data_IF_588814064380
#
_entry.id   IF_588814064380
#
_cell.length_a   1.000
_cell.length_b   1.000
_cell.length_c   1.000
_cell.angle_alpha   90.00
_cell.angle_beta   90.00
_cell.angle_gamma   90.00
#
_symmetry.space_group_name_H-M   'P 1'
#
loop_
_entity.id
_entity.type
_entity.pdbx_description
1 polymer ?
#
# COMPACT_ATOMS: atom_id res chain seq x y z
N UNK A 1 -8.59 7.38 -30.62
CA UNK A 1 -8.96 8.08 -29.51
C UNK A 1 -8.42 8.64 -29.50
N UNK A 2 -8.53 10.44 -29.08
CA UNK A 2 -7.62 11.45 -28.94
C UNK A 2 -6.62 11.81 -28.07
N UNK A 3 -5.75 11.76 -28.18
CA UNK A 3 -4.31 11.62 -27.25
C UNK A 3 -4.90 13.61 -27.17
N UNK A 4 -5.12 13.93 -25.59
CA UNK A 4 -5.11 15.57 -25.38
C UNK A 4 -4.01 15.55 -25.06
N UNK A 5 -3.62 16.71 -26.09
CA UNK A 5 -2.19 17.05 -26.34
C UNK A 5 -2.42 18.58 -25.34
N UNK A 6 -2.28 18.52 -24.59
CA UNK A 6 -2.47 19.90 -23.91
C UNK A 6 -0.96 20.58 -24.19
N UNK A 7 -1.84 21.56 -25.11
CA UNK A 7 -1.11 22.91 -25.84
C UNK A 7 -1.24 23.97 -24.11
N UNK A 8 -0.78 23.64 -23.00
CA UNK A 8 -0.83 24.27 -21.89
C UNK A 8 0.43 24.98 -21.28
N UNK A 9 0.14 25.79 -20.64
CA UNK A 9 1.39 26.88 -19.84
C UNK A 9 1.84 25.89 -18.99
N UNK A 10 3.21 25.67 -19.29
CA UNK A 10 3.32 24.75 -17.79
C UNK A 10 3.48 25.59 -16.89
N UNK A 11 2.70 25.64 -15.33
CA UNK A 11 2.22 25.51 -14.17
C UNK A 11 2.71 25.16 -13.00
N UNK A 12 3.79 24.63 -12.42
CA UNK A 12 4.19 24.00 -11.63
C UNK A 12 3.18 24.38 -10.63
N UNK A 13 2.53 23.73 -9.94
CA UNK A 13 2.43 23.56 -8.26
C UNK A 13 3.30 23.62 -7.36
N UNK A 14 3.84 24.37 -6.67
CA UNK A 14 5.08 24.29 -5.52
C UNK A 14 4.36 22.89 -4.48
N UNK A 15 5.38 22.08 -4.47
CA UNK A 15 5.09 20.87 -2.95
C UNK A 15 3.84 21.29 -2.35
N UNK A 16 4.52 22.12 -1.49
CA UNK A 16 3.54 22.49 -0.33
C UNK A 16 2.39 22.92 -0.41
N UNK A 17 1.79 23.52 -1.52
CA UNK A 17 0.81 24.13 -2.30
C UNK A 17 -0.13 22.60 -2.52
N UNK A 18 0.71 21.84 -3.16
CA UNK A 18 0.45 20.04 -3.67
C UNK A 18 -0.20 19.49 -2.23
N UNK A 19 0.15 19.73 -1.54
CA UNK A 19 0.06 18.97 0.23
C UNK A 19 -1.31 19.74 0.38
N UNK A 20 -1.38 21.05 0.40
CA UNK A 20 -2.57 21.64 0.95
C UNK A 20 -4.00 21.40 0.32
N UNK A 21 -3.62 21.20 -1.15
CA UNK A 21 -4.96 21.05 -2.11
C UNK A 21 -4.91 19.27 -2.25
N UNK A 22 -3.93 18.49 -1.79
CA UNK A 22 -4.56 17.33 -1.39
C UNK A 22 -5.00 17.03 0.17
N UNK A 23 -4.64 17.49 1.12
CA UNK A 23 -5.23 18.03 2.04
C UNK A 23 -6.85 18.00 2.32
N UNK A 24 -6.64 19.17 1.06
CA UNK A 24 -8.67 19.37 1.23
C UNK A 24 -9.38 18.55 0.23
N UNK A 25 -8.91 17.93 -0.90
CA UNK A 25 -9.44 16.66 -1.42
C UNK A 25 -9.74 15.55 -1.19
N UNK A 26 -8.74 14.84 -0.34
CA UNK A 26 -8.70 13.49 0.52
C UNK A 26 -9.39 13.61 1.58
N UNK A 27 -8.31 14.64 2.66
CA UNK A 27 -8.43 14.38 3.75
C UNK A 27 -9.52 14.93 4.57
N UNK A 28 -10.63 15.69 4.33
CA UNK A 28 -12.16 15.80 5.14
C UNK A 28 -12.67 14.56 4.88
N UNK A 29 -13.18 13.56 3.25
CA UNK A 29 -13.04 12.52 3.46
C UNK A 29 -13.04 11.75 4.10
N UNK A 30 -10.97 11.42 4.58
CA UNK A 30 -10.92 10.35 5.39
C UNK A 30 -10.88 10.64 7.02
N UNK A 31 -11.22 12.23 7.16
CA UNK A 31 -11.18 12.43 8.68
C UNK A 31 -12.65 11.89 8.36
N UNK A 32 -13.55 11.95 7.90
CA UNK A 32 -14.70 11.70 8.39
C UNK A 32 -14.85 9.81 8.22
N UNK A 33 -14.21 9.12 7.73
CA UNK A 33 -14.09 7.83 8.05
C UNK A 33 -13.38 6.91 9.38
N UNK A 34 -12.77 8.23 9.92
CA UNK A 34 -12.08 8.36 10.90
C UNK A 34 -10.53 7.40 10.61
N UNK A 35 -9.76 8.34 9.57
CA UNK A 35 -8.63 7.86 9.72
C UNK A 35 -8.01 9.69 10.20
N UNK A 36 -6.60 8.99 10.43
CA UNK A 36 -5.61 9.90 11.14
C UNK A 36 -4.77 10.69 10.01
N UNK A 37 -4.30 11.56 9.61
CA UNK A 37 -3.07 12.20 9.12
C UNK A 37 -2.09 11.50 9.76
N UNK A 38 -1.04 10.75 9.50
CA UNK A 38 0.34 10.17 9.86
C UNK A 38 1.65 11.15 8.93
N UNK A 39 1.27 11.19 8.32
CA UNK A 39 2.36 11.90 6.85
C UNK A 39 1.68 12.87 6.28
N UNK A 40 2.60 13.63 5.43
CA UNK A 40 2.51 14.06 4.46
C UNK A 40 1.78 12.77 3.42
N UNK A 41 0.52 13.23 2.72
CA UNK A 41 -0.34 12.40 1.83
C UNK A 41 -0.32 10.47 2.35
N UNK A 42 -0.42 10.20 3.93
CA UNK A 42 -0.34 9.33 4.16
C UNK A 42 -1.76 9.26 5.06
N UNK A 43 -2.56 8.83 5.19
CA UNK A 43 -3.63 8.79 6.35
C UNK A 43 -3.84 7.33 6.73
N UNK A 44 -4.05 7.20 7.86
CA UNK A 44 -3.97 5.65 8.66
C UNK A 44 -5.09 5.65 9.82
N UNK A 45 -5.90 4.48 9.32
CA UNK A 45 -6.72 3.91 10.93
C UNK A 45 -6.70 2.47 11.15
N UNK A 46 -6.51 2.76 12.62
CA UNK A 46 -6.71 1.07 12.98
C UNK A 46 -8.30 0.49 13.41
N UNK A 47 -8.64 -0.46 13.03
CA UNK A 47 -9.93 -1.15 12.93
C UNK A 47 -9.81 -2.27 13.22
N UNK A 48 -8.96 -3.08 12.87
CA UNK A 48 -8.59 -5.03 13.24
C UNK A 48 -7.18 -4.77 13.94
N UNK A 49 -7.28 -5.68 14.53
CA UNK A 49 -6.34 -6.36 16.18
C UNK A 49 -5.15 -5.94 15.10
N UNK A 50 -3.52 -5.70 15.39
CA UNK A 50 -2.74 -5.88 14.50
C UNK A 50 -2.70 -5.29 12.77
N UNK A 51 -3.84 -4.93 12.32
CA UNK A 51 -3.95 -4.92 10.84
C UNK A 51 -4.88 -3.43 10.94
N UNK A 52 -4.16 -2.33 10.49
CA UNK A 52 -3.81 -0.62 10.04
C UNK A 52 -4.20 -0.52 8.72
N UNK A 53 -5.32 -0.07 8.36
CA UNK A 53 -6.00 0.35 6.83
C UNK A 53 -5.00 1.74 6.77
N UNK A 54 -4.54 1.58 5.29
CA UNK A 54 -3.77 2.74 5.15
C UNK A 54 -3.83 3.73 3.58
N UNK A 55 -4.30 4.87 3.55
CA UNK A 55 -4.44 5.14 2.35
C UNK A 55 -3.23 6.45 2.30
N UNK A 56 -2.67 6.03 1.09
CA UNK A 56 -1.30 6.85 0.65
C UNK A 56 -1.69 7.84 -1.13
N UNK A 57 -1.28 9.20 -1.31
CA UNK A 57 -0.94 9.25 -1.97
C UNK A 57 0.41 9.59 -2.83
N UNK A 58 0.88 8.83 -3.45
CA UNK A 58 2.43 8.80 -3.62
C UNK A 58 3.23 9.59 -5.24
N UNK A 59 4.06 9.91 -4.85
CA UNK A 59 5.05 10.27 -6.58
C UNK A 59 5.08 9.83 -7.13
N UNK A 60 4.84 9.69 -8.41
CA UNK A 60 5.62 9.16 -10.06
C UNK A 60 6.57 10.11 -10.43
N UNK A 61 7.20 9.53 -11.19
CA UNK A 61 7.67 9.92 -12.18
C UNK A 61 7.05 11.08 -12.94
N UNK A 62 7.95 12.41 -13.22
CA UNK A 62 7.11 13.09 -14.38
C UNK A 62 6.17 14.06 -13.56
N UNK A 63 6.50 14.34 -12.15
CA UNK A 63 5.58 15.74 -11.63
C UNK A 63 4.24 15.00 -11.66
N UNK A 64 3.47 13.62 -11.52
CA UNK A 64 2.48 13.03 -11.56
C UNK A 64 2.45 12.05 -9.93
N UNK A 65 1.09 12.27 -9.96
CA UNK A 65 0.96 11.56 -8.45
C UNK A 65 -0.22 10.50 -8.70
N UNK A 66 -0.19 9.49 -7.79
CA UNK A 66 -1.46 8.54 -7.68
C UNK A 66 -1.92 7.93 -6.39
N UNK A 67 -3.32 7.75 -6.51
CA UNK A 67 -4.06 6.93 -5.52
C UNK A 67 -3.13 5.78 -5.16
N UNK A 68 -2.95 5.00 -3.96
CA UNK A 68 -2.49 3.72 -3.57
C UNK A 68 -3.49 3.55 -2.20
N UNK A 69 -3.52 2.39 -1.87
CA UNK A 69 -4.22 2.15 -0.32
C UNK A 69 -3.87 0.50 -0.30
N UNK A 70 -3.92 0.06 0.80
CA UNK A 70 -3.21 -1.45 1.51
C UNK A 70 -3.73 -1.72 3.27
N UNK A 71 -2.38 -1.90 3.51
CA UNK A 71 -2.59 -2.88 4.90
C UNK A 71 -1.25 -2.34 5.72
N UNK A 72 -1.28 -2.05 6.64
CA UNK A 72 0.24 -1.92 7.73
C UNK A 72 -0.19 -2.87 8.47
N UNK A 73 0.83 -3.95 9.03
CA UNK A 73 0.83 -5.25 9.63
C UNK A 73 1.46 -5.56 10.88
N UNK A 74 1.22 -5.14 12.01
CA UNK A 74 2.47 -4.81 13.16
C UNK A 74 2.82 -6.47 13.27
N UNK A 75 2.41 -7.59 12.89
CA UNK A 75 3.04 -8.85 13.19
C UNK A 75 4.31 -8.99 12.09
N UNK A 76 4.46 -8.12 10.69
CA UNK A 76 4.99 -8.43 9.73
C UNK A 76 6.24 -7.43 9.72
N UNK A 77 7.50 -7.95 10.22
CA UNK A 77 8.54 -6.76 9.99
C UNK A 77 8.90 -6.76 8.45
N UNK A 78 9.58 -5.46 8.97
CA UNK A 78 10.36 -4.45 7.35
C UNK A 78 11.71 -4.51 7.81
N UNK A 79 12.16 -4.45 6.61
CA UNK A 79 14.01 -4.24 6.16
C UNK A 79 14.57 -2.70 6.47
N UNK A 80 15.31 -2.50 6.66
CA UNK A 80 16.00 -0.90 6.74
C UNK A 80 17.05 -1.50 7.17
N UNK A 81 18.37 -1.01 6.12
CA UNK A 81 19.07 -0.50 6.06
C UNK A 81 19.96 -1.88 6.99
N UNK A 82 19.45 -2.99 6.03
CA UNK A 82 20.21 -4.31 6.43
C UNK A 82 19.75 -4.67 8.25
N UNK A 83 18.69 -4.46 8.76
CA UNK A 83 17.65 -4.47 10.01
C UNK A 83 16.45 -4.84 9.86
N UNK A 84 16.30 -6.01 10.44
CA UNK A 84 14.54 -5.99 10.82
C UNK A 84 14.08 -5.41 11.85
N UNK A 85 12.78 -4.95 11.28
CA UNK A 85 12.05 -3.63 12.08
C UNK A 85 10.81 -4.05 12.35
N UNK A 86 9.96 -3.24 13.43
CA UNK A 86 8.21 -3.44 13.35
C UNK A 86 8.28 -1.90 13.15
N UNK A 87 6.72 -2.00 12.56
CA UNK A 87 5.66 -0.88 13.12
C UNK A 87 4.75 -1.12 13.95
N UNK A 88 4.78 -0.70 14.54
CA UNK A 88 3.22 -1.49 15.76
C UNK A 88 2.38 -0.04 16.32
N UNK A 89 2.45 1.34 15.77
CA UNK A 89 1.99 2.16 15.80
C UNK A 89 1.52 2.69 15.02
N UNK A 90 0.51 3.40 15.28
CA UNK A 90 -0.49 4.60 13.88
C UNK A 90 0.69 5.06 13.67
N UNK A 91 1.47 5.81 14.01
CA UNK A 91 2.29 6.99 13.45
C UNK A 91 3.58 5.96 12.46
N UNK A 92 3.80 4.68 12.81
CA UNK A 92 4.65 4.37 11.78
C UNK A 92 3.87 3.51 11.10
N UNK A 93 3.05 3.03 10.70
CA UNK A 93 1.59 2.98 9.43
C UNK A 93 2.43 2.90 8.34
N UNK A 94 2.68 1.83 7.57
CA UNK A 94 2.96 2.06 5.95
C UNK A 94 2.65 0.76 5.52
N UNK A 95 2.54 0.91 4.16
CA UNK A 95 1.95 -0.53 3.00
C UNK A 95 2.82 -1.78 3.13
N UNK A 96 2.55 -2.45 3.63
CA UNK A 96 3.09 -4.06 3.81
C UNK A 96 2.69 -4.50 2.52
N UNK A 97 1.17 -4.73 2.67
CA UNK A 97 0.23 -5.10 1.26
C UNK A 97 -0.37 -3.92 0.93
N UNK A 98 -0.14 -3.60 -0.40
CA UNK A 98 -0.34 -2.28 -1.42
C UNK A 98 -1.25 -2.91 -2.23
N UNK A 99 -2.09 -1.66 -3.02
CA UNK A 99 -3.10 -2.21 -3.75
C UNK A 99 -2.35 -1.10 -4.59
N UNK A 100 -2.24 -1.00 -6.20
CA UNK A 100 -2.41 0.09 -6.63
C UNK A 100 -3.28 -0.38 -7.97
N UNK A 101 -4.05 0.18 -8.16
CA UNK A 101 -5.56 0.33 -8.94
C UNK A 101 -4.85 0.33 -10.38
N UNK A 102 -3.66 1.24 -10.71
CA UNK A 102 -3.08 1.09 -12.52
C UNK A 102 -2.44 0.01 -12.60
N UNK A 103 -1.97 -1.17 -11.73
CA UNK A 103 -1.36 -2.19 -11.98
C UNK A 103 -2.64 -3.12 -12.67
N UNK A 104 -3.39 -2.67 -12.49
CA UNK A 104 -4.95 -3.23 -12.89
C UNK A 104 -5.56 -3.00 -14.12
N UNK A 105 -5.74 -3.89 -15.49
CA UNK A 105 -5.58 -3.18 -16.70
C UNK A 105 -7.30 -2.64 -17.01
N UNK A 106 -8.62 -2.75 -16.25
CA UNK A 106 -9.67 -3.07 -16.64
C UNK A 106 -9.57 -1.41 -16.42
N UNK A 107 -9.53 -0.36 -17.38
CA UNK A 107 -9.96 0.61 -17.89
C UNK A 107 -11.14 1.53 -17.55
N UNK A 108 -12.46 0.06 -17.46
CA UNK A 108 -13.63 0.53 -16.56
C UNK A 108 -13.65 0.77 -15.16
N UNK A 109 -12.54 0.08 -14.17
CA UNK A 109 -12.42 0.49 -13.18
C UNK A 109 -11.30 1.68 -12.75
N UNK A 110 -10.49 1.66 -13.79
CA UNK A 110 -9.29 2.72 -13.50
C UNK A 110 -9.37 3.95 -14.72
N UNK A 111 -10.09 4.98 -14.02
CA UNK A 111 -10.04 5.76 -15.23
C UNK A 111 -9.13 6.82 -14.28
N UNK A 112 -8.43 8.05 -15.50
CA UNK A 112 -7.63 8.77 -14.85
C UNK A 112 -6.85 8.77 -13.03
N UNK A 113 -6.41 7.66 -12.71
CA UNK A 113 -6.24 7.38 -10.83
C UNK A 113 -4.60 8.31 -11.14
N UNK A 114 -4.18 9.46 -11.81
CA UNK A 114 -3.13 10.71 -11.61
C UNK A 114 -3.64 11.48 -11.42
N UNK A 115 -2.67 12.55 -10.85
CA UNK A 115 -3.00 13.87 -10.42
C UNK A 115 -1.71 14.59 -10.93
N UNK A 116 -1.92 15.20 -12.05
CA UNK A 116 -0.92 16.35 -12.53
C UNK A 116 -0.38 17.45 -12.17
N UNK A 117 0.76 17.82 -11.58
CA UNK A 117 1.12 19.02 -10.83
C UNK A 117 1.97 19.85 -11.51
N UNK A 118 1.46 20.08 -13.21
CA UNK A 118 2.39 21.21 -14.24
C UNK A 118 1.26 21.81 -14.59
N UNK A 119 -0.04 22.00 -14.44
CA UNK A 119 -1.11 22.80 -15.09
C UNK A 119 -1.72 23.37 -13.86
N UNK A 120 -1.16 23.77 -12.82
CA UNK A 120 -1.88 24.60 -12.03
C UNK A 120 -2.99 24.24 -10.77
N UNK A 121 -3.01 24.77 -9.86
CA UNK A 121 -3.79 24.81 -8.55
C UNK A 121 -4.97 24.58 -8.70
N UNK A 122 -5.91 24.72 -9.93
CA UNK A 122 -7.45 24.79 -10.28
C UNK A 122 -7.59 23.10 -10.51
N UNK A 123 -6.34 23.11 -11.53
CA UNK A 123 -6.69 21.89 -12.66
C UNK A 123 -6.41 20.59 -11.45
N UNK A 124 -5.22 20.70 -10.60
CA UNK A 124 -4.68 19.66 -9.85
C UNK A 124 -5.66 19.47 -8.45
N UNK A 125 -7.15 20.77 -8.33
CA UNK A 125 -8.28 20.54 -7.07
C UNK A 125 -9.34 19.81 -7.78
N UNK A 126 -9.35 20.47 -9.47
CA UNK A 126 -10.49 19.68 -9.85
C UNK A 126 -10.14 18.28 -10.31
N UNK A 127 -8.83 17.19 -10.18
CA UNK A 127 -8.52 15.95 -10.36
C UNK A 127 -8.11 15.60 -9.59
N UNK A 128 -8.09 16.04 -7.97
CA UNK A 128 -7.94 16.11 -7.04
C UNK A 128 -9.15 15.19 -6.21
N UNK A 129 -10.61 16.29 -6.56
CA UNK A 129 -11.53 15.90 -5.76
C UNK A 129 -12.02 14.54 -6.99
N UNK A 130 -12.19 15.06 -8.03
CA UNK A 130 -12.71 13.90 -8.91
C UNK A 130 -12.11 11.92 -8.16
N UNK A 131 -10.55 12.49 -8.44
CA UNK A 131 -9.80 11.11 -7.89
C UNK A 131 -9.95 10.49 -6.40
N UNK A 132 -10.40 11.40 -5.66
CA UNK A 132 -10.62 11.70 -4.13
C UNK A 132 -12.17 10.44 -4.14
N UNK A 133 -12.92 11.41 -4.96
CA UNK A 133 -14.48 10.77 -5.17
C UNK A 133 -14.66 9.50 -5.82
N UNK A 134 -13.46 8.94 -6.49
CA UNK A 134 -13.56 7.52 -7.20
C UNK A 134 -12.53 6.53 -5.93
N UNK A 135 -11.45 7.32 -5.60
CA UNK A 135 -10.46 6.34 -4.98
C UNK A 135 -10.67 5.91 -3.33
N UNK A 136 -11.67 7.03 -2.47
CA UNK A 136 -11.82 6.38 -1.51
C UNK A 136 -13.13 5.57 -1.40
N UNK A 137 -14.15 5.57 -2.31
CA UNK A 137 -14.96 4.25 -2.07
C UNK A 137 -14.19 2.55 -2.02
N UNK A 138 -13.16 2.67 -3.21
CA UNK A 138 -12.55 1.90 -3.60
C UNK A 138 -11.96 1.18 -2.25
N UNK A 139 -10.99 2.06 -1.98
CA UNK A 139 -10.07 1.98 -0.88
C UNK A 139 -11.32 1.32 0.77
N UNK A 140 -12.64 1.92 0.79
CA UNK A 140 -13.52 1.95 2.15
C UNK A 140 -13.74 0.04 1.69
N UNK A 141 -14.09 0.03 0.33
CA UNK A 141 -14.34 -1.49 -0.19
C UNK A 141 -13.44 -2.81 -0.03
N UNK A 142 -12.36 -2.42 -0.87
CA UNK A 142 -10.80 -3.36 -0.56
C UNK A 142 -10.85 -3.52 1.23
N UNK A 143 -10.64 -2.38 1.89
CA UNK A 143 -10.15 -2.57 3.64
C UNK A 143 -11.73 -3.32 3.72
N UNK A 144 -12.96 -2.98 3.39
CA UNK A 144 -13.93 -3.42 4.42
C UNK A 144 -14.28 -4.84 4.29
N UNK A 145 -13.32 -5.91 3.37
CA UNK A 145 -13.07 -7.58 3.18
C UNK A 145 -12.50 -8.13 4.05
N UNK A 146 -11.78 -7.34 5.15
CA UNK A 146 -10.82 -7.84 6.51
C UNK A 146 -10.87 -7.36 7.27
N UNK A 147 -11.45 -8.68 8.11
CA UNK A 147 -11.95 -8.26 9.72
C UNK A 147 -11.13 -9.20 10.61
N UNK A 148 -10.44 -10.00 10.29
CA UNK A 148 -9.07 -11.17 10.63
C UNK A 148 -8.26 -11.33 9.40
N UNK A 149 -7.10 -12.05 10.33
CA UNK A 149 -6.07 -12.92 9.69
C UNK A 149 -6.11 -13.17 8.52
N UNK A 150 -6.62 -14.75 8.87
CA UNK A 150 -7.34 -14.83 7.61
C UNK A 150 -7.79 -14.31 5.85
N UNK A 151 -8.53 -13.02 6.29
CA UNK A 151 -9.21 -12.51 5.50
C UNK A 151 -7.70 -11.83 4.68
N UNK A 152 -6.80 -11.90 5.77
CA UNK A 152 -6.03 -10.80 4.91
C UNK A 152 -5.03 -11.92 4.10
N UNK A 153 -4.91 -13.07 4.99
CA UNK A 153 -4.33 -13.94 3.53
C UNK A 153 -5.05 -14.20 2.53
N UNK A 154 -6.39 -14.02 2.30
CA UNK A 154 -7.01 -14.27 1.12
C UNK A 154 -7.05 -13.00 -0.13
N UNK A 155 -6.84 -11.97 1.09
CA UNK A 155 -6.41 -10.81 0.19
C UNK A 155 -5.14 -10.99 -0.77
N UNK A 156 -4.00 -11.24 0.09
CA UNK A 156 -2.95 -11.46 -0.48
C UNK A 156 -2.75 -12.87 -1.88
N UNK A 157 -3.19 -13.47 -1.21
CA UNK A 157 -3.47 -15.04 -2.10
C UNK A 157 -4.21 -14.14 -3.73
N UNK A 158 -5.44 -13.59 -3.18
CA UNK A 158 -6.21 -13.10 -4.29
C UNK A 158 -5.47 -12.07 -4.87
N UNK A 159 -4.56 -11.39 -4.41
CA UNK A 159 -3.58 -10.02 -5.07
C UNK A 159 -2.15 -11.38 -6.08
N UNK A 160 -1.96 -11.95 -5.35
CA UNK A 160 -1.28 -13.11 -5.79
C UNK A 160 -1.29 -14.09 -7.50
N UNK A 161 -2.62 -14.20 -7.35
CA UNK A 161 -3.34 -14.85 -8.62
C UNK A 161 -3.54 -13.77 -9.56
N UNK A 162 -3.81 -12.65 -9.37
CA UNK A 162 -4.15 -11.26 -10.03
C UNK A 162 -2.76 -11.25 -10.69
N UNK A 163 -1.68 -11.46 -10.37
CA UNK A 163 -0.40 -11.21 -10.92
C UNK A 163 -0.14 -11.56 -12.49
N UNK A 164 -0.88 -12.24 -12.64
CA UNK A 164 -0.67 -12.63 -14.76
C UNK A 164 -1.35 -11.56 -15.13
N UNK A 165 -2.63 -11.10 -14.43
CA UNK A 165 -3.30 -10.07 -15.43
C UNK A 165 -2.65 -8.53 -14.99
N UNK A 166 -1.35 -8.29 -14.39
CA UNK A 166 -0.53 -7.20 -14.30
C UNK A 166 -0.24 -6.69 -15.54
N UNK A 167 -0.52 -5.21 -15.16
CA UNK A 167 0.20 -4.49 -17.05
C UNK A 167 1.26 -3.55 -15.89
N UNK A 168 1.73 -3.28 -15.07
CA UNK A 168 3.04 -2.49 -13.93
C UNK A 168 3.12 -4.02 -13.48
N UNK A 169 3.17 -3.36 -11.96
CA UNK A 169 3.88 -4.16 -10.51
C UNK A 169 2.94 -5.37 -10.69
N UNK A 170 3.57 -6.70 -10.37
CA UNK A 170 2.58 -7.75 -9.88
C UNK A 170 2.79 -7.80 -8.42
N UNK A 171 2.33 -8.94 -7.87
CA UNK A 171 2.72 -8.97 -6.53
C UNK A 171 3.90 -9.23 -5.78
N UNK A 172 5.20 -9.75 -6.76
CA UNK A 172 6.22 -10.14 -6.41
C UNK A 172 7.96 -9.29 -6.71
N UNK A 173 6.89 -8.16 -7.45
CA UNK A 173 7.87 -6.83 -7.47
C UNK A 173 7.62 -6.12 -6.14
N UNK A 174 6.28 -6.08 -5.83
CA UNK A 174 6.53 -5.39 -4.22
C UNK A 174 6.91 -6.14 -3.03
N UNK A 175 8.24 -6.01 -2.60
CA UNK A 175 9.32 -7.35 -1.82
C UNK A 175 8.49 -7.47 -0.53
N UNK A 176 7.62 -6.55 0.04
CA UNK A 176 7.30 -6.60 1.35
C UNK A 176 5.72 -7.64 1.16
N UNK A 177 5.31 -7.48 -0.46
CA UNK A 177 4.33 -8.91 -0.41
C UNK A 177 4.54 -10.05 0.41
N UNK A 178 6.04 -10.58 -0.39
CA UNK A 178 5.76 -12.10 0.08
C UNK A 178 6.03 -12.26 1.38
N UNK A 179 6.67 -10.89 1.98
CA UNK A 179 6.95 -10.80 3.52
C UNK A 179 5.44 -11.10 4.45
N UNK A 180 4.54 -10.08 3.80
CA UNK A 180 3.59 -9.93 4.58
C UNK A 180 2.41 -11.60 4.21
N UNK A 181 2.92 -11.76 3.21
CA UNK A 181 1.92 -13.23 2.78
C UNK A 181 2.82 -14.46 4.03
N UNK A 182 4.23 -14.54 3.78
CA UNK A 182 4.75 -15.36 5.20
C UNK A 182 4.61 -15.67 6.74
N UNK A 183 4.60 -14.10 6.85
CA UNK A 183 4.27 -14.06 8.69
C UNK A 183 2.78 -13.95 8.59
N UNK A 184 1.64 -13.92 7.47
CA UNK A 184 0.38 -14.23 7.51
C UNK A 184 -0.16 -15.59 7.85
N UNK A 185 0.86 -16.73 7.14
CA UNK A 185 0.60 -18.04 7.24
C UNK A 185 1.31 -17.92 8.72
N UNK A 186 2.39 -17.56 8.91
CA UNK A 186 3.11 -17.79 10.76
C UNK A 186 1.85 -18.03 11.12
N UNK A 187 1.17 -16.56 11.50
CA UNK A 187 -0.14 -16.18 12.13
C UNK A 187 -0.91 -16.93 12.46
N UNK A 188 -1.02 -17.55 11.45
CA UNK A 188 -2.15 -18.63 11.30
C UNK A 188 -1.54 -19.82 11.45
N UNK A 189 -0.65 -19.86 11.76
CA UNK A 189 -0.28 -21.96 12.31
C UNK A 189 0.40 -22.39 10.59
N UNK A 190 0.33 -21.58 9.75
CA UNK A 190 0.89 -22.82 8.19
C UNK A 190 2.37 -22.76 8.41
N UNK A 191 2.96 -23.39 9.03
CA UNK A 191 4.39 -23.29 8.82
C UNK A 191 5.04 -23.59 7.57
N UNK A 192 4.81 -24.32 7.05
CA UNK A 192 5.15 -24.94 5.84
C UNK A 192 4.91 -23.74 4.73
N UNK A 193 4.12 -23.16 4.21
CA UNK A 193 3.66 -22.10 3.75
C UNK A 193 4.11 -21.05 3.87
N UNK A 194 4.37 -20.77 5.52
CA UNK A 194 5.34 -19.60 5.57
C UNK A 194 6.62 -19.20 5.22
N UNK A 195 7.43 -20.30 5.30
CA UNK A 195 9.00 -20.98 5.02
C UNK A 195 8.96 -20.79 3.61
N UNK A 196 7.95 -21.87 3.02
CA UNK A 196 7.83 -22.00 1.17
C UNK A 196 7.82 -20.32 0.78
N UNK A 197 7.03 -19.50 1.38
CA UNK A 197 6.45 -18.16 0.71
C UNK A 197 7.71 -17.40 1.17
N UNK A 198 8.55 -17.09 2.51
CA UNK A 198 9.61 -16.61 2.79
C UNK A 198 11.11 -16.60 2.10
N UNK A 199 11.02 -17.92 1.44
CA UNK A 199 11.98 -17.83 0.60
C UNK A 199 11.79 -17.92 -1.02
N UNK A 200 11.01 -17.15 -1.53
CA UNK A 200 10.44 -16.60 -2.23
C UNK A 200 11.21 -14.70 -2.03
N UNK A 201 11.11 -14.27 -1.00
CA UNK A 201 11.03 -13.08 -0.88
C UNK A 201 12.73 -12.08 -1.41
N UNK A 202 12.41 -11.22 -1.87
CA UNK A 202 13.85 -10.93 -2.46
C UNK A 202 14.66 -10.77 -1.52
N UNK A 203 14.39 -10.28 -0.33
CA UNK A 203 15.39 -9.68 0.82
C UNK A 203 15.66 -11.28 1.27
N UNK A 204 14.86 -12.43 1.58
CA UNK A 204 15.95 -14.25 1.81
C UNK A 204 16.75 -14.45 0.41
N UNK A 205 16.31 -13.77 -0.42
CA UNK A 205 17.41 -14.34 -1.89
C UNK A 205 18.42 -13.37 -1.87
N UNK A 206 18.61 -12.55 -1.60
CA UNK A 206 19.65 -11.57 -2.03
C UNK A 206 20.41 -10.75 -0.73
N UNK A 207 20.23 -11.16 0.39
CA UNK A 207 20.34 -10.45 1.31
C UNK A 207 21.67 -11.42 2.11
N UNK A 208 22.44 -10.84 3.40
CA UNK A 208 23.74 -11.38 3.76
C UNK A 208 22.84 -12.34 4.56
N UNK A 209 23.85 -13.29 5.30
CA UNK A 209 23.48 -14.35 5.85
C UNK A 209 22.60 -14.16 7.39
N UNK A 210 23.24 -12.97 7.39
CA UNK A 210 22.39 -12.25 9.34
C UNK A 210 21.38 -11.98 9.00
N UNK A 211 20.55 -11.28 7.90
CA UNK A 211 19.74 -10.89 7.49
C UNK A 211 18.47 -11.76 7.44
N UNK A 212 19.06 -12.99 6.96
CA UNK A 212 18.17 -14.34 6.44
C UNK A 212 17.59 -15.08 8.17
N UNK A 213 18.71 -14.96 9.35
CA UNK A 213 18.80 -15.80 9.96
C UNK A 213 17.67 -14.76 11.06
N UNK A 214 18.00 -13.47 10.69
CA UNK A 214 16.68 -12.57 11.64
C UNK A 214 15.33 -13.02 11.09
N UNK A 215 15.46 -12.75 9.42
CA UNK A 215 14.11 -13.19 9.50
C UNK A 215 13.07 -14.18 9.58
N UNK A 216 14.11 -15.22 9.42
CA UNK A 216 13.89 -16.55 10.16
C UNK A 216 13.21 -16.78 11.63
N UNK A 217 14.39 -16.37 12.77
CA UNK A 217 14.23 -16.04 13.95
C UNK A 217 12.90 -15.53 13.86
N UNK A 218 12.66 -14.02 13.25
CA UNK A 218 11.29 -13.29 13.58
C UNK A 218 10.06 -14.40 12.83
N UNK A 219 10.04 -15.31 11.79
CA UNK A 219 8.63 -15.94 11.61
C UNK A 219 8.87 -16.96 12.61
N UNK A 220 9.64 -17.71 13.41
CA UNK A 220 9.54 -18.95 14.23
C UNK A 220 8.81 -18.19 15.36
N UNK A 221 9.60 -16.70 15.88
CA UNK A 221 8.98 -16.08 17.08
C UNK A 221 7.53 -16.31 16.72
N UNK A 222 6.83 -16.05 15.58
CA UNK A 222 5.39 -15.60 15.57
C UNK A 222 4.80 -16.62 15.28
N UNK A 223 5.25 -17.97 14.77
CA UNK A 223 4.59 -19.30 15.31
C UNK A 223 4.28 -19.96 16.28
N UNK A 224 5.59 -19.27 17.06
CA UNK A 224 5.24 -19.21 18.64
C UNK A 224 4.36 -19.09 19.98
N UNK A 225 3.98 -17.73 18.59
CA UNK A 225 2.92 -16.85 19.67
C UNK A 225 1.64 -17.43 19.58
N UNK A 226 1.34 -18.39 18.37
CA UNK A 226 0.36 -19.29 18.31
C UNK A 226 -0.08 -20.93 19.03
N UNK A 227 1.10 -20.93 20.13
CA UNK A 227 1.23 -22.14 20.65
C UNK A 227 1.01 -22.06 22.02
N UNK A 228 1.13 -21.15 22.21
CA UNK A 228 0.92 -20.36 23.62
C UNK A 228 -0.62 -19.84 23.75
#
# INVERSE_FOLDING_TARGET
MAGHIYVGIIDVVPAKRVDTILDATFGASLLADGFAQIRHRVWARARVPDITDVFNIQALKGASLSATWGFSIAFVPHVSAGKVKWHRTLKSARLDVRYDPRNFPTRKESPDLQLDTLYGESELRDQGSALAALAIPQALRFWGGVNRVVDLRDVLEGLRQKDKDAVAFGFYNYIQHPLALAFTHARLGDRVAAFDELSRSAWFQNDPADLKAALIQALEAELAERGA
#
